data_IF_186311144746
#
_entry.id   IF_186311144746
#
_cell.length_a   1.000
_cell.length_b   1.000
_cell.length_c   1.000
_cell.angle_alpha   90.00
_cell.angle_beta   90.00
_cell.angle_gamma   90.00
#
_symmetry.space_group_name_H-M   'P 1'
#
loop_
_entity.id
_entity.type
_entity.pdbx_description
1 polymer ?
#
# COMPACT_ATOMS: atom_id res chain seq x y z
N UNK A 1 -5.22 38.73 -0.09
CA UNK A 1 -5.41 38.47 -1.39
C UNK A 1 -5.53 39.44 -2.14
N UNK A 2 -6.87 40.34 -2.19
CA UNK A 2 -7.41 40.96 -3.47
C UNK A 2 -6.89 42.47 -3.45
N UNK A 3 -6.56 42.72 -2.00
CA UNK A 3 -6.01 44.49 -2.25
C UNK A 3 -4.72 44.52 -2.94
N UNK A 4 -3.64 43.31 -3.05
CA UNK A 4 -2.28 43.46 -3.33
C UNK A 4 -2.58 43.56 -4.93
N UNK A 5 -3.21 42.63 -5.36
CA UNK A 5 -3.84 42.60 -6.95
C UNK A 5 -4.11 43.56 -7.31
N UNK A 6 -4.71 44.52 -6.79
CA UNK A 6 -5.69 46.36 -6.86
C UNK A 6 -4.47 46.86 -7.19
N UNK A 7 -3.52 47.46 -6.35
CA UNK A 7 -2.00 47.52 -6.56
C UNK A 7 -1.20 47.54 -7.63
N UNK A 8 -0.97 46.28 -7.87
CA UNK A 8 -0.42 45.88 -9.31
C UNK A 8 -1.19 46.24 -10.55
N UNK A 9 -2.34 45.99 -10.79
CA UNK A 9 -2.99 46.70 -11.77
C UNK A 9 -3.28 47.80 -12.42
N UNK A 10 -3.22 49.21 -11.46
CA UNK A 10 -2.86 50.29 -11.57
C UNK A 10 -1.68 50.93 -11.88
N UNK A 11 -0.91 50.20 -11.75
CA UNK A 11 1.13 50.52 -11.77
C UNK A 11 1.30 50.25 -13.57
N UNK A 12 0.56 48.97 -14.17
CA UNK A 12 0.46 48.54 -15.39
C UNK A 12 0.03 49.42 -16.60
N UNK A 13 -0.54 50.48 -16.40
CA UNK A 13 -0.79 51.77 -17.32
C UNK A 13 -0.28 52.91 -17.68
N UNK A 14 1.34 52.63 -17.63
CA UNK A 14 1.96 53.38 -18.10
C UNK A 14 2.84 53.32 -19.48
N UNK A 15 2.88 52.92 -20.37
CA UNK A 15 3.80 53.39 -21.75
C UNK A 15 4.73 51.85 -22.19
N UNK A 16 4.19 51.90 -23.28
CA UNK A 16 4.86 50.87 -24.20
C UNK A 16 6.63 50.92 -24.53
N UNK A 17 7.17 49.89 -23.92
CA UNK A 17 8.50 49.56 -24.78
C UNK A 17 9.05 47.87 -23.91
N UNK A 18 8.10 47.49 -23.52
CA UNK A 18 8.84 45.90 -22.92
C UNK A 18 7.96 44.76 -22.72
N UNK A 19 7.47 45.01 -23.79
CA UNK A 19 6.09 43.80 -23.61
C UNK A 19 6.79 42.15 -23.71
N UNK A 20 8.16 42.02 -23.80
CA UNK A 20 8.54 40.61 -23.96
C UNK A 20 9.36 40.27 -22.51
N UNK A 21 9.46 41.57 -21.97
CA UNK A 21 10.66 41.46 -20.76
C UNK A 21 9.15 41.31 -19.56
N UNK A 22 8.39 42.10 -19.74
CA UNK A 22 6.97 41.76 -18.95
C UNK A 22 6.35 40.61 -18.56
N UNK A 23 6.46 40.00 -20.06
CA UNK A 23 5.68 38.59 -20.33
C UNK A 23 6.71 37.38 -19.81
N UNK A 24 8.14 38.04 -19.60
CA UNK A 24 8.64 36.76 -19.02
C UNK A 24 9.05 37.40 -17.58
N UNK A 25 8.72 38.30 -16.62
CA UNK A 25 8.36 38.58 -15.53
C UNK A 25 7.15 37.76 -15.21
N UNK A 26 6.01 38.24 -16.03
CA UNK A 26 4.75 37.44 -15.56
C UNK A 26 4.97 35.95 -15.50
N UNK A 27 5.63 35.67 -16.26
CA UNK A 27 6.17 34.16 -16.09
C UNK A 27 6.44 33.44 -15.42
N UNK A 28 8.16 34.02 -15.04
CA UNK A 28 8.45 33.60 -13.58
C UNK A 28 7.82 34.01 -12.35
N UNK A 29 6.49 35.07 -12.03
CA UNK A 29 6.28 35.41 -10.81
C UNK A 29 4.83 33.92 -11.03
N UNK A 30 4.28 33.38 -11.68
CA UNK A 30 3.20 32.50 -12.22
C UNK A 30 3.98 31.40 -11.33
N UNK A 31 5.73 30.94 -12.30
CA UNK A 31 5.99 29.88 -12.00
C UNK A 31 6.46 29.96 -10.70
N UNK A 32 7.12 30.88 -10.27
CA UNK A 32 7.43 31.05 -8.67
C UNK A 32 6.43 30.92 -7.79
N UNK A 33 5.35 31.78 -7.90
CA UNK A 33 3.70 31.44 -6.94
C UNK A 33 3.51 29.96 -7.18
N UNK A 34 3.51 28.97 -8.46
CA UNK A 34 3.58 27.59 -8.74
C UNK A 34 4.30 27.03 -7.63
N UNK A 35 5.42 27.12 -7.74
CA UNK A 35 6.57 26.84 -6.84
C UNK A 35 6.42 27.03 -5.56
N UNK A 36 5.90 27.76 -4.91
CA UNK A 36 6.29 28.07 -3.30
C UNK A 36 4.31 27.43 -2.90
N UNK A 37 3.69 27.32 -3.72
CA UNK A 37 2.32 26.82 -3.80
C UNK A 37 2.71 25.23 -3.58
N UNK A 38 3.57 24.90 -4.24
CA UNK A 38 3.70 23.22 -4.07
C UNK A 38 4.83 22.16 -3.40
N UNK A 39 5.22 23.92 -2.60
CA UNK A 39 6.26 23.62 -1.65
C UNK A 39 5.55 23.38 -0.66
N UNK A 40 4.88 24.14 -0.17
CA UNK A 40 3.70 24.37 0.88
C UNK A 40 2.32 23.28 1.21
N UNK A 41 2.51 22.67 0.07
CA UNK A 41 1.79 21.64 0.07
C UNK A 41 2.36 20.31 -0.08
N UNK A 42 3.58 20.30 -0.05
CA UNK A 42 4.41 19.51 0.24
C UNK A 42 4.64 18.96 1.87
N UNK A 43 4.65 20.31 2.50
CA UNK A 43 4.91 20.26 3.53
C UNK A 43 3.30 19.80 4.47
N UNK A 44 2.67 19.85 4.12
CA UNK A 44 1.33 19.20 4.25
C UNK A 44 1.90 17.54 5.05
N UNK A 45 2.81 16.81 4.64
CA UNK A 45 2.90 15.45 5.12
C UNK A 45 4.09 15.21 5.26
N UNK A 46 4.68 16.06 6.21
CA UNK A 46 6.04 16.51 6.88
C UNK A 46 5.87 17.03 8.23
N UNK A 47 4.84 17.76 8.41
CA UNK A 47 4.92 18.28 9.85
C UNK A 47 3.70 17.93 10.42
N UNK A 48 3.95 16.95 11.09
CA UNK A 48 2.99 16.06 12.29
C UNK A 48 3.09 16.78 13.85
N UNK A 49 1.91 16.87 14.25
CA UNK A 49 2.36 17.11 15.90
C UNK A 49 2.87 16.37 16.27
N UNK A 50 3.69 16.65 17.42
CA UNK A 50 3.66 15.13 18.95
C UNK A 50 2.71 14.00 18.96
N UNK A 51 3.69 13.36 19.01
CA UNK A 51 3.04 11.97 19.33
C UNK A 51 1.95 11.43 17.76
N UNK A 52 2.27 11.98 17.16
CA UNK A 52 1.44 11.72 15.51
C UNK A 52 2.27 11.84 14.21
N UNK A 53 3.82 12.14 14.86
CA UNK A 53 4.79 12.03 13.90
C UNK A 53 5.34 10.17 13.69
N UNK A 54 5.52 10.13 11.95
CA UNK A 54 5.93 8.98 11.60
C UNK A 54 7.08 8.20 12.40
N UNK A 55 8.27 9.34 12.60
CA UNK A 55 8.99 8.67 13.42
C UNK A 55 8.64 8.15 14.57
N UNK A 56 7.65 8.74 15.83
CA UNK A 56 7.36 8.22 16.78
C UNK A 56 6.42 7.34 16.71
N UNK A 57 4.98 7.00 15.77
CA UNK A 57 4.13 5.96 15.57
C UNK A 57 5.10 4.94 15.26
N UNK A 58 6.32 4.97 13.96
CA UNK A 58 6.33 3.61 13.51
C UNK A 58 7.57 3.40 14.26
N UNK A 59 8.22 3.94 15.27
CA UNK A 59 9.10 3.55 16.32
C UNK A 59 8.41 2.73 17.25
N UNK A 60 7.16 2.96 17.70
CA UNK A 60 6.24 2.53 18.81
C UNK A 60 5.61 1.16 18.20
N UNK A 61 5.29 0.93 16.89
CA UNK A 61 4.74 0.09 16.48
C UNK A 61 6.02 -0.96 15.72
N UNK A 62 6.90 -0.74 15.57
CA UNK A 62 8.04 -1.61 14.89
C UNK A 62 8.75 -2.44 16.42
N UNK A 63 9.01 -1.60 17.26
CA UNK A 63 9.44 -1.92 18.38
C UNK A 63 8.25 -3.31 19.26
N UNK A 64 6.96 -2.93 19.37
CA UNK A 64 5.74 -3.73 19.60
C UNK A 64 6.06 -4.83 18.74
N UNK A 65 5.98 -4.53 17.04
CA UNK A 65 6.19 -5.95 16.52
C UNK A 65 7.47 -6.71 16.71
N UNK A 66 8.57 -6.10 17.14
CA UNK A 66 9.73 -7.28 17.39
C UNK A 66 9.46 -8.21 18.89
N UNK A 67 8.85 -7.58 19.99
CA UNK A 67 8.75 -7.89 21.46
C UNK A 67 7.44 -8.91 20.94
N UNK A 68 6.61 -9.61 19.81
CA UNK A 68 5.42 -10.41 19.39
C UNK A 68 5.65 -11.17 19.28
N UNK A 69 4.83 -11.86 20.15
CA UNK A 69 4.99 -13.46 19.24
C UNK A 69 4.60 -13.62 17.81
N UNK A 70 4.90 -14.76 17.40
CA UNK A 70 4.35 -15.07 15.91
C UNK A 70 2.98 -15.09 15.98
N UNK A 71 2.84 -14.86 14.76
CA UNK A 71 0.97 -15.28 14.45
C UNK A 71 0.94 -16.05 13.17
N UNK A 72 0.22 -16.91 13.63
CA UNK A 72 0.04 -17.67 12.46
C UNK A 72 -1.56 -18.13 11.69
N UNK A 73 -1.51 -18.83 10.92
CA UNK A 73 -2.64 -18.54 9.90
C UNK A 73 -3.66 -19.49 10.43
N UNK A 74 -4.67 -19.00 10.69
CA UNK A 74 -5.67 -19.80 11.29
C UNK A 74 -5.49 -20.82 12.31
N UNK A 75 -5.67 -22.25 12.22
CA UNK A 75 -5.17 -22.79 12.88
C UNK A 75 -4.13 -24.37 12.19
N UNK A 76 -3.23 -23.66 12.15
CA UNK A 76 -1.80 -23.81 11.20
C UNK A 76 -0.89 -23.16 12.12
N UNK A 77 0.51 -23.92 11.64
CA UNK A 77 1.57 -24.05 12.32
C UNK A 77 2.15 -22.92 10.95
N UNK A 78 1.60 -22.43 10.27
CA UNK A 78 2.20 -21.47 9.06
C UNK A 78 2.08 -20.19 9.48
N UNK A 79 3.39 -19.33 9.26
CA UNK A 79 3.37 -18.21 9.47
C UNK A 79 2.20 -17.57 8.57
N UNK A 80 1.53 -16.47 9.64
CA UNK A 80 0.70 -15.68 8.66
C UNK A 80 1.03 -14.68 7.55
N UNK A 81 0.37 -14.13 6.54
CA UNK A 81 1.28 -13.22 5.69
C UNK A 81 0.57 -12.15 6.59
N UNK A 82 -0.40 -11.48 7.49
CA UNK A 82 -0.11 -10.47 8.08
C UNK A 82 0.87 -10.19 8.92
N UNK A 83 1.50 -11.04 9.59
CA UNK A 83 2.84 -10.89 10.09
C UNK A 83 4.02 -10.59 9.10
N UNK A 84 4.20 -11.61 8.08
CA UNK A 84 4.53 -10.86 6.66
C UNK A 84 4.72 -9.35 6.72
N UNK A 85 3.60 -8.65 6.09
CA UNK A 85 3.46 -7.64 5.87
C UNK A 85 3.60 -6.62 6.88
N UNK A 86 3.86 -6.93 8.31
CA UNK A 86 3.79 -6.33 9.33
C UNK A 86 5.43 -6.15 9.67
N UNK A 87 5.86 -7.12 9.58
CA UNK A 87 7.51 -7.31 9.47
C UNK A 87 8.22 -6.25 7.92
N UNK A 88 8.03 -6.75 6.85
CA UNK A 88 8.17 -5.68 5.67
C UNK A 88 8.06 -4.22 5.85
N UNK A 89 7.02 -4.03 6.94
CA UNK A 89 6.60 -2.62 7.47
C UNK A 89 7.70 -1.80 8.11
N UNK A 90 7.79 -2.80 9.25
CA UNK A 90 9.26 -2.49 10.22
C UNK A 90 10.62 -2.45 9.57
N UNK A 91 10.69 -3.12 8.36
CA UNK A 91 11.96 -3.03 7.76
C UNK A 91 12.06 -1.40 6.91
N UNK A 92 10.22 -1.22 6.38
CA UNK A 92 10.99 -0.44 5.57
C UNK A 92 10.86 0.74 6.35
N UNK A 93 9.91 1.02 7.20
CA UNK A 93 10.38 1.99 8.25
C UNK A 93 12.23 2.21 8.99
N UNK A 94 12.44 0.44 9.35
CA UNK A 94 13.66 1.05 9.33
C UNK A 94 14.62 1.62 8.25
N UNK A 95 14.73 1.32 7.20
CA UNK A 95 15.43 2.01 6.19
C UNK A 95 14.80 3.77 5.71
N UNK A 96 13.97 3.67 6.03
CA UNK A 96 13.26 5.24 6.15
C UNK A 96 13.98 5.95 7.01
N UNK A 97 13.87 5.67 8.19
CA UNK A 97 14.56 6.43 9.30
C UNK A 97 16.19 6.09 9.36
N UNK A 98 16.94 5.53 8.50
CA UNK A 98 18.34 4.66 8.94
C UNK A 98 18.44 4.44 10.30
N UNK A 99 17.57 3.21 10.88
CA UNK A 99 17.72 2.90 11.92
C UNK A 99 18.13 1.68 11.65
N UNK A 100 19.65 1.22 11.83
CA UNK A 100 20.02 -0.12 12.25
C UNK A 100 19.89 -0.95 12.83
N UNK A 101 19.80 0.04 13.78
CA UNK A 101 19.16 -1.42 14.76
C UNK A 101 17.79 -2.28 14.85
N UNK A 102 17.30 -1.07 14.83
CA UNK A 102 15.54 -2.05 13.99
C UNK A 102 15.92 -3.13 13.07
N UNK A 103 16.94 -2.48 12.34
CA UNK A 103 16.61 -3.55 10.72
C UNK A 103 17.54 -4.98 11.22
N UNK A 104 18.42 -4.59 12.35
CA UNK A 104 19.11 -6.05 12.51
C UNK A 104 18.87 -6.91 13.75
N UNK A 105 17.41 -6.42 14.33
CA UNK A 105 16.69 -7.00 15.02
C UNK A 105 15.43 -7.80 14.08
N UNK A 106 15.07 -7.33 13.16
CA UNK A 106 14.20 -7.97 12.29
C UNK A 106 15.27 -9.05 11.62
N UNK A 107 16.15 -9.24 10.95
CA UNK A 107 17.43 -10.12 10.92
C UNK A 107 17.31 -11.09 11.77
N UNK A 108 17.09 -10.87 12.80
CA UNK A 108 18.06 -12.03 14.35
C UNK A 108 16.24 -12.69 13.67
N UNK A 109 15.40 -11.87 13.94
CA UNK A 109 13.75 -12.88 14.14
C UNK A 109 13.49 -13.80 13.08
N UNK A 110 14.20 -12.98 11.89
CA UNK A 110 14.25 -13.82 10.42
C UNK A 110 15.14 -15.27 10.45
N UNK A 111 16.11 -15.26 11.13
CA UNK A 111 17.19 -15.86 11.03
C UNK A 111 17.06 -16.91 12.36
N UNK A 112 16.34 -16.95 13.20
CA UNK A 112 15.83 -17.54 14.56
C UNK A 112 14.54 -18.78 14.40
N UNK A 113 13.94 -17.77 12.82
CA UNK A 113 12.78 -18.49 11.93
C UNK A 113 13.35 -19.51 11.07
N UNK A 114 14.66 -19.36 10.83
CA UNK A 114 15.21 -20.42 9.88
C UNK A 114 15.87 -21.16 10.63
N UNK A 115 16.55 -20.77 11.66
CA UNK A 115 17.02 -21.93 12.69
C UNK A 115 15.85 -22.95 13.43
N UNK A 116 15.05 -22.52 14.19
CA UNK A 116 14.87 -22.80 15.32
C UNK A 116 13.05 -23.34 14.96
N UNK A 117 12.39 -22.67 13.71
CA UNK A 117 11.19 -22.76 13.42
C UNK A 117 10.98 -23.20 11.93
N UNK A 118 11.47 -24.29 11.33
CA UNK A 118 11.43 -23.99 9.96
C UNK A 118 10.26 -24.63 9.68
N UNK A 119 9.38 -25.47 10.63
CA UNK A 119 8.25 -25.68 10.48
C UNK A 119 6.91 -24.74 10.78
N UNK A 120 7.31 -23.64 10.70
CA UNK A 120 6.19 -22.53 10.40
C UNK A 120 6.43 -21.92 9.71
N UNK A 121 8.13 -22.07 8.57
CA UNK A 121 7.77 -21.44 7.30
C UNK A 121 6.79 -21.59 5.93
N UNK A 122 6.26 -20.55 5.22
CA UNK A 122 4.67 -20.92 4.83
C UNK A 122 5.16 -22.04 3.14
N UNK A 123 4.60 -23.29 3.29
CA UNK A 123 4.73 -24.04 1.98
C UNK A 123 4.33 -22.67 0.35
N UNK A 124 4.66 -23.17 -0.74
CA UNK A 124 4.66 -22.63 -1.67
C UNK A 124 3.46 -23.03 -3.28
N UNK A 125 2.45 -23.37 -2.13
CA UNK A 125 1.16 -23.92 -2.54
C UNK A 125 -0.17 -22.81 -2.25
N UNK A 126 0.12 -21.76 -1.70
CA UNK A 126 -1.15 -21.26 -1.60
C UNK A 126 -0.72 -19.53 -1.67
N UNK A 127 -1.35 -18.47 -2.48
CA UNK A 127 -1.29 -17.59 -2.70
C UNK A 127 -0.65 -16.42 -1.54
N UNK A 128 -1.68 -16.77 -0.21
CA UNK A 128 -1.66 -16.12 1.07
C UNK A 128 0.08 -16.75 1.50
N UNK A 129 0.58 -18.03 1.07
CA UNK A 129 1.72 -18.71 1.88
C UNK A 129 3.08 -17.80 1.20
N UNK A 130 2.21 -17.79 -0.52
CA UNK A 130 3.43 -17.56 -1.08
C UNK A 130 4.20 -15.86 -1.12
N UNK A 131 3.14 -15.14 -0.55
CA UNK A 131 3.57 -13.69 -0.01
C UNK A 131 4.29 -13.91 1.03
N UNK A 132 4.69 -14.70 2.04
CA UNK A 132 6.52 -15.24 2.61
C UNK A 132 7.34 -14.76 2.12
N UNK A 133 7.69 -15.08 0.41
CA UNK A 133 8.65 -14.59 -0.61
C UNK A 133 9.01 -13.20 -0.70
N UNK A 134 8.04 -12.36 -0.06
CA UNK A 134 8.40 -10.64 -0.01
C UNK A 134 9.20 -10.46 1.20
N UNK A 135 9.41 -11.10 2.13
CA UNK A 135 10.25 -10.87 2.82
C UNK A 135 11.79 -10.77 3.46
N UNK A 136 12.41 -12.17 2.42
CA UNK A 136 13.69 -12.44 2.53
C UNK A 136 13.72 -11.72 1.39
N UNK A 137 13.33 -11.49 -0.01
CA UNK A 137 13.76 -10.14 -0.77
C UNK A 137 13.69 -8.72 -0.04
N UNK A 138 12.88 -8.04 1.20
CA UNK A 138 13.26 -7.20 1.76
C UNK A 138 14.02 -7.27 2.53
N UNK A 139 14.29 -8.33 3.20
CA UNK A 139 15.36 -8.46 3.81
C UNK A 139 17.11 -7.93 3.14
N UNK A 140 16.86 -8.91 1.70
CA UNK A 140 18.23 -8.68 1.09
C UNK A 140 18.27 -7.16 0.61
N UNK A 141 17.57 -6.07 0.52
CA UNK A 141 17.17 -5.01 0.56
C UNK A 141 18.17 -4.22 1.48
N UNK A 142 18.29 -5.01 2.61
CA UNK A 142 18.77 -4.66 3.78
C UNK A 142 20.13 -4.76 4.12
N UNK A 143 20.54 -6.27 3.69
CA UNK A 143 21.66 -7.14 4.16
C UNK A 143 21.48 -8.08 2.44
N UNK A 144 22.89 -7.14 1.68
CA UNK A 144 22.78 -7.71 0.11
C UNK A 144 24.00 -8.14 0.28
N UNK A 145 24.60 -8.79 1.31
CA UNK A 145 25.41 -9.94 1.41
C UNK A 145 25.21 -11.23 1.96
N UNK A 146 23.46 -11.51 2.25
CA UNK A 146 22.76 -12.74 2.52
C UNK A 146 21.98 -12.85 1.20
N UNK A 147 22.93 -13.47 0.35
CA UNK A 147 22.48 -14.19 -0.74
C UNK A 147 21.53 -15.84 -0.62
N UNK A 148 21.44 -16.08 0.22
CA UNK A 148 20.39 -17.09 0.83
C UNK A 148 18.93 -16.73 1.09
N UNK A 149 19.06 -15.22 1.06
CA UNK A 149 17.80 -14.45 1.43
C UNK A 149 17.08 -14.04 -0.03
N UNK A 150 17.72 -13.98 -0.88
CA UNK A 150 17.58 -13.76 -2.19
C UNK A 150 17.33 -15.26 -2.87
N UNK A 151 17.59 -15.73 -3.10
CA UNK A 151 17.18 -17.19 -3.61
C UNK A 151 16.37 -17.76 -2.90
N UNK A 152 16.17 -17.57 -1.28
CA UNK A 152 14.86 -17.53 -0.73
C UNK A 152 13.39 -17.30 -1.99
N UNK A 153 13.49 -15.91 -1.81
CA UNK A 153 12.56 -14.99 -1.85
C UNK A 153 12.44 -15.20 -3.82
N UNK A 154 13.30 -15.32 -4.63
CA UNK A 154 12.69 -15.36 -5.55
C UNK A 154 12.35 -17.11 -5.90
N UNK A 155 12.58 -17.74 -5.10
CA UNK A 155 11.70 -19.19 -4.99
C UNK A 155 10.43 -19.43 -5.09
N UNK A 156 10.00 -18.35 -4.08
CA UNK A 156 8.31 -18.11 -3.65
C UNK A 156 7.98 -17.64 -5.48
N UNK A 157 8.89 -16.18 -5.84
CA UNK A 157 8.60 -15.65 -6.82
C UNK A 157 8.11 -16.17 -7.65
N UNK A 158 9.07 -17.14 -8.37
CA UNK A 158 9.16 -18.22 -9.61
C UNK A 158 7.91 -19.16 -9.50
N UNK A 159 7.82 -19.53 -8.12
CA UNK A 159 6.55 -20.93 -7.86
C UNK A 159 5.11 -20.40 -7.89
N UNK A 160 5.14 -19.25 -8.22
CA UNK A 160 3.73 -18.66 -8.41
C UNK A 160 2.96 -18.73 -9.82
N UNK A 161 3.94 -18.99 -10.78
CA UNK A 161 4.03 -19.15 -12.50
C UNK A 161 4.83 -21.01 -12.47
N UNK A 162 5.18 -21.24 -11.68
CA UNK A 162 5.70 -22.54 -12.46
C UNK A 162 4.27 -23.70 -11.67
N UNK A 163 3.34 -24.15 -12.49
CA UNK A 163 2.64 -25.33 -12.51
C UNK A 163 2.93 -26.42 -11.61
N UNK A 164 2.47 -26.57 -10.45
CA UNK A 164 2.74 -28.20 -9.74
C UNK A 164 2.15 -29.27 -10.85
N UNK A 165 3.27 -30.54 -10.47
CA UNK A 165 3.31 -31.46 -11.28
C UNK A 165 1.32 -32.04 -11.08
N UNK A 166 0.65 -32.37 -9.98
CA UNK A 166 -0.44 -32.13 -9.39
C UNK A 166 -1.48 -31.15 -9.94
N UNK A 167 -1.31 -30.23 -10.82
CA UNK A 167 -2.30 -28.91 -10.73
C UNK A 167 -3.75 -29.63 -11.58
N UNK A 168 -4.50 -28.89 -11.07
CA UNK A 168 -5.97 -28.54 -10.93
C UNK A 168 -6.07 -28.44 -12.90
N UNK A 169 -7.46 -28.58 -13.05
CA UNK A 169 -7.86 -28.34 -14.71
C UNK A 169 -7.82 -26.73 -14.62
N UNK A 170 -8.66 -26.13 -13.38
CA UNK A 170 -8.67 -24.93 -13.33
C UNK A 170 -7.32 -24.20 -13.22
N UNK A 171 -6.18 -24.69 -12.61
CA UNK A 171 -5.04 -24.22 -12.46
C UNK A 171 -4.04 -23.91 -13.78
N UNK A 172 -4.37 -25.36 -14.62
CA UNK A 172 -3.65 -25.29 -15.78
C UNK A 172 -4.12 -24.41 -17.04
N UNK A 173 -5.40 -24.26 -16.54
CA UNK A 173 -6.33 -23.53 -17.61
C UNK A 173 -5.91 -21.90 -17.36
N UNK A 174 -5.70 -21.22 -16.06
CA UNK A 174 -4.84 -19.89 -15.59
C UNK A 174 -3.61 -19.91 -16.63
N UNK A 175 -3.09 -21.20 -16.04
CA UNK A 175 -1.29 -20.83 -16.92
C UNK A 175 -1.29 -20.88 -18.39
N UNK A 176 -1.78 -21.66 -18.79
CA UNK A 176 -2.12 -21.38 -20.40
C UNK A 176 -2.28 -20.28 -20.89
N UNK A 177 -3.25 -19.15 -19.80
CA UNK A 177 -3.83 -18.18 -20.31
C UNK A 177 -2.79 -17.08 -20.09
N UNK A 178 -1.51 -17.20 -19.07
CA UNK A 178 0.00 -16.51 -18.65
C UNK A 178 -1.10 -16.17 -17.18
N UNK A 179 -1.61 -16.38 -16.60
CA UNK A 179 -1.79 -16.15 -15.05
C UNK A 179 -0.95 -16.85 -13.98
N UNK A 180 -1.34 -16.36 -13.40
CA UNK A 180 -0.35 -17.44 -12.14
C UNK A 180 -1.72 -18.67 -11.63
N UNK A 181 -1.09 -20.06 -11.40
CA UNK A 181 -2.31 -21.28 -11.12
C UNK A 181 -2.71 -20.50 -10.06
N UNK A 182 -2.40 -19.92 -9.08
CA UNK A 182 -2.84 -19.39 -7.64
C UNK A 182 -3.78 -18.09 -7.91
N UNK A 183 -4.08 -17.92 -9.05
CA UNK A 183 -5.13 -17.02 -9.08
C UNK A 183 -6.75 -17.76 -8.71
N UNK A 184 -6.88 -16.59 -7.45
CA UNK A 184 -8.65 -17.18 -6.94
C UNK A 184 -9.75 -15.87 -7.20
N UNK A 185 -8.85 -14.73 -7.91
CA UNK A 185 -10.25 -13.87 -8.39
C UNK A 185 -10.38 -13.55 -6.93
N UNK A 186 -10.05 -13.33 -5.74
CA UNK A 186 -10.44 -12.53 -4.82
C UNK A 186 -9.46 -10.97 -4.91
N UNK A 187 -10.31 -9.79 -4.80
CA UNK A 187 -9.40 -9.16 -4.66
C UNK A 187 -8.21 -8.65 -4.34
N UNK A 188 -7.73 -9.67 -2.57
CA UNK A 188 -6.95 -9.62 -1.76
C UNK A 188 -5.37 -10.00 -2.92
N UNK A 189 -6.14 -11.25 -3.74
CA UNK A 189 -4.40 -11.55 -4.45
C UNK A 189 -3.89 -10.62 -5.06
N UNK A 190 -4.68 -9.51 -5.41
CA UNK A 190 -3.14 -8.02 -5.97
C UNK A 190 -2.62 -7.60 -5.17
N UNK A 191 -2.80 -7.75 -3.93
CA UNK A 191 -1.36 -7.55 -3.17
C UNK A 191 -0.46 -8.69 -2.91
N UNK A 192 -1.40 -9.70 -2.69
CA UNK A 192 -0.58 -11.29 -1.82
C UNK A 192 0.01 -11.56 -3.14
N UNK A 193 0.10 -11.64 -4.71
CA UNK A 193 0.40 -12.24 -5.75
C UNK A 193 1.52 -10.84 -6.12
N UNK A 194 1.36 -9.47 -6.16
CA UNK A 194 2.42 -8.57 -7.06
C UNK A 194 3.42 -8.29 -6.34
N UNK A 195 3.07 -8.30 -4.61
CA UNK A 195 4.18 -7.62 -3.81
C UNK A 195 5.42 -8.42 -3.89
N UNK A 196 5.21 -10.10 -4.23
CA UNK A 196 6.41 -10.74 -4.02
C UNK A 196 7.51 -10.63 -5.53
N UNK A 197 6.54 -10.32 -6.36
CA UNK A 197 7.25 -10.33 -7.75
C UNK A 197 7.42 -8.64 -8.03
N UNK A 198 6.83 -7.77 -7.00
CA UNK A 198 7.37 -6.15 -7.14
C UNK A 198 8.79 -6.31 -6.40
N UNK A 199 8.87 -7.20 -5.60
CA UNK A 199 10.24 -7.09 -4.59
C UNK A 199 11.62 -8.10 -5.77
N UNK A 200 10.71 -9.01 -6.18
CA UNK A 200 11.27 -9.66 -7.24
C UNK A 200 12.58 -9.07 -8.43
N UNK A 201 11.44 -7.92 -9.05
CA UNK A 201 11.61 -7.21 -9.77
C UNK A 201 12.82 -6.46 -9.23
N UNK A 202 12.09 -5.61 -8.01
CA UNK A 202 13.47 -4.49 -8.07
C UNK A 202 14.96 -5.02 -7.60
N UNK A 203 14.75 -6.52 -6.74
CA UNK A 203 16.07 -7.27 -6.10
C UNK A 203 16.84 -8.11 -7.81
N UNK A 204 16.20 -7.81 -8.89
CA UNK A 204 17.17 -8.56 -9.65
C UNK A 204 16.87 -8.25 -11.44
N UNK A 205 16.07 -6.72 -11.30
CA UNK A 205 16.03 -5.99 -12.58
C UNK A 205 15.16 -6.89 -13.56
N UNK A 206 14.73 -7.98 -13.79
CA UNK A 206 14.38 -8.98 -14.54
C UNK A 206 12.95 -8.56 -14.88
N UNK A 207 12.30 -8.11 -16.15
CA UNK A 207 11.28 -7.91 -16.26
C UNK A 207 10.36 -8.88 -16.23
N UNK A 208 10.78 -10.24 -16.24
CA UNK A 208 9.40 -11.04 -16.37
C UNK A 208 8.53 -11.10 -15.00
N UNK A 209 9.28 -10.38 -14.27
CA UNK A 209 8.70 -9.95 -12.86
C UNK A 209 7.37 -9.51 -12.34
N UNK A 210 7.71 -8.41 -12.86
CA UNK A 210 6.88 -7.32 -13.02
C UNK A 210 5.61 -7.11 -14.01
N UNK A 211 6.40 -7.24 -15.63
CA UNK A 211 5.66 -7.92 -16.54
C UNK A 211 3.97 -8.55 -16.49
N UNK A 212 4.54 -10.24 -15.56
CA UNK A 212 4.03 -10.62 -15.38
C UNK A 212 2.71 -10.38 -14.20
N UNK A 213 2.92 -9.44 -13.24
CA UNK A 213 2.10 -9.03 -12.10
C UNK A 213 1.48 -8.36 -12.56
N UNK A 214 2.22 -7.54 -12.93
CA UNK A 214 1.68 -6.25 -14.71
C UNK A 214 0.01 -6.71 -15.28
N UNK A 215 0.46 -7.67 -15.88
CA UNK A 215 -0.72 -8.65 -16.92
C UNK A 215 -1.69 -9.31 -15.65
N UNK A 216 -1.29 -9.62 -14.58
CA UNK A 216 -2.04 -9.90 -14.07
C UNK A 216 -3.09 -9.31 -13.22
N UNK A 217 -2.88 -8.15 -12.61
CA UNK A 217 -3.43 -6.54 -12.30
C UNK A 217 -4.21 -6.19 -13.17
N UNK A 218 -4.21 -6.19 -14.29
CA UNK A 218 -5.17 -5.46 -15.55
C UNK A 218 -6.25 -6.67 -15.59
N UNK A 219 -6.13 -8.08 -15.85
CA UNK A 219 -7.24 -8.53 -15.27
C UNK A 219 -8.32 -8.50 -14.28
N UNK A 220 -7.55 -8.25 -13.02
CA UNK A 220 -8.44 -7.97 -11.99
C UNK A 220 -9.21 -6.61 -12.11
N UNK A 221 -8.44 -5.40 -12.50
CA UNK A 221 -9.01 -4.19 -12.74
C UNK A 221 -10.35 -4.80 -13.60
N UNK A 222 -10.12 -5.54 -14.95
CA UNK A 222 -10.98 -5.21 -15.90
C UNK A 222 -12.14 -6.10 -15.43
N UNK A 223 -12.04 -7.83 -14.29
CA UNK A 223 -13.04 -8.11 -13.30
C UNK A 223 -14.25 -7.90 -12.23
N UNK A 224 -13.39 -7.19 -11.86
CA UNK A 224 -13.70 -6.58 -10.54
C UNK A 224 -13.73 -5.37 -10.13
N UNK A 225 -13.19 -4.12 -11.21
CA UNK A 225 -13.69 -2.83 -10.81
C UNK A 225 -15.05 -2.28 -11.27
N UNK A 226 -15.48 -1.39 -10.48
CA UNK A 226 -17.00 -1.00 -10.49
C UNK A 226 -17.14 0.39 -11.36
N UNK A 227 -18.22 0.84 -11.93
CA UNK A 227 -18.50 2.23 -12.37
C UNK A 227 -17.85 3.09 -11.57
N UNK A 228 -18.74 2.92 -10.02
CA UNK A 228 -17.82 3.71 -9.01
C UNK A 228 -16.86 3.98 -8.76
N UNK A 229 -15.50 3.05 -9.11
CA UNK A 229 -14.28 2.83 -9.08
C UNK A 229 -14.06 1.84 -7.73
N UNK A 230 -14.55 1.97 -6.96
CA UNK A 230 -14.30 0.84 -6.00
C UNK A 230 -14.51 -0.95 -6.40
N UNK A 231 -14.20 -2.34 -5.99
CA UNK A 231 -14.35 -3.65 -6.36
C UNK A 231 -15.01 -4.05 -5.43
N UNK A 232 -15.46 -5.22 -6.02
CA UNK A 232 -16.08 -6.56 -5.31
C UNK A 232 -14.49 -6.91 -4.81
N UNK A 233 -15.49 -7.53 -3.94
CA UNK A 233 -14.60 -8.67 -3.38
C UNK A 233 -14.11 -9.57 -3.89
N UNK A 234 -15.11 -10.30 -4.71
CA UNK A 234 -15.09 -11.31 -5.87
C UNK A 234 -16.13 -11.23 -6.73
N UNK A 235 -15.96 -11.73 -8.23
CA UNK A 235 -17.17 -11.38 -9.00
C UNK A 235 -18.60 -11.79 -8.87
N UNK A 236 -18.59 -12.92 -7.30
CA UNK A 236 -19.96 -13.69 -7.07
C UNK A 236 -20.23 -13.04 -5.71
N UNK A 237 -19.68 -11.82 -5.01
CA UNK A 237 -19.40 -11.40 -3.63
C UNK A 237 -19.38 -9.22 -4.06
N UNK A 238 -20.37 -8.94 -4.51
CA UNK A 238 -21.25 -7.78 -4.51
C UNK A 238 -20.64 -6.46 -3.34
N UNK A 239 -19.90 -7.00 -2.96
CA UNK A 239 -19.04 -6.19 -1.87
C UNK A 239 -18.24 -5.02 -1.98
N UNK A 240 -18.06 -4.01 -1.18
CA UNK A 240 -17.10 -3.01 -1.08
C UNK A 240 -16.31 -3.45 0.04
N UNK A 241 -15.73 -4.30 0.22
CA UNK A 241 -14.95 -4.58 1.87
C UNK A 241 -13.76 -3.60 2.25
N UNK A 242 -13.86 -3.14 2.92
CA UNK A 242 -12.74 -2.00 3.43
C UNK A 242 -11.34 -2.50 3.14
N UNK A 243 -11.23 -3.64 3.81
CA UNK A 243 -9.41 -3.83 3.82
C UNK A 243 -9.06 -5.03 2.44
N UNK A 244 -10.27 -5.31 1.98
CA UNK A 244 -10.31 -5.88 0.67
C UNK A 244 -9.57 -5.14 -0.57
N UNK A 245 -10.63 -3.83 -0.71
CA UNK A 245 -10.41 -2.41 -1.54
C UNK A 245 -9.18 -2.06 -0.69
N UNK A 246 -8.59 -1.92 0.04
CA UNK A 246 -7.59 -1.74 0.83
C UNK A 246 -6.27 -2.57 0.12
N UNK A 247 -6.11 -4.34 0.13
CA UNK A 247 -5.03 -4.63 -0.76
C UNK A 247 -5.00 -4.60 -2.13
N UNK A 248 -6.15 -4.44 -2.64
CA UNK A 248 -6.24 -4.00 -4.15
C UNK A 248 -5.49 -1.88 -4.13
N UNK A 249 -5.72 -1.54 -3.05
CA UNK A 249 -4.87 0.22 -3.51
C UNK A 249 -3.45 -0.17 -2.74
N UNK A 250 -2.89 -0.53 -2.19
CA UNK A 250 -1.47 -1.14 -1.63
C UNK A 250 -1.43 -1.57 -2.61
N UNK A 251 -1.43 -3.15 -3.37
CA UNK A 251 -1.05 -3.39 -4.69
C UNK A 251 -1.20 -2.74 -5.94
N UNK A 252 -1.79 -2.20 -5.89
CA UNK A 252 -1.99 -1.01 -7.36
C UNK A 252 -0.79 0.19 -7.18
N UNK A 253 -0.18 0.58 -6.08
CA UNK A 253 0.40 1.39 -5.39
C UNK A 253 1.56 1.15 -5.76
N UNK A 254 2.16 -0.37 -5.21
CA UNK A 254 3.35 -1.11 -5.00
C UNK A 254 3.48 -1.67 -6.84
N UNK A 255 2.74 -2.01 -7.45
CA UNK A 255 3.23 -2.64 -9.08
C UNK A 255 3.53 -0.89 -9.80
N UNK A 256 2.19 0.07 -9.44
CA UNK A 256 3.09 1.26 -10.51
C UNK A 256 4.05 1.56 -9.80
N UNK A 257 4.70 1.56 -8.46
CA UNK A 257 5.95 1.71 -8.21
C UNK A 257 7.37 1.33 -9.17
N UNK A 258 6.58 -0.09 -9.01
CA UNK A 258 8.08 -0.91 -9.74
C UNK A 258 8.18 -0.83 -11.16
N UNK A 259 6.66 -0.96 -11.86
CA UNK A 259 6.28 -1.06 -13.39
C UNK A 259 6.83 0.18 -14.16
N UNK A 260 8.04 -0.14 -14.70
CA UNK A 260 8.25 1.01 -15.87
C UNK A 260 7.50 1.36 -16.82
N UNK A 261 7.18 2.64 -16.84
CA UNK A 261 6.48 4.03 -17.51
C UNK A 261 6.20 3.50 -19.26
N UNK A 262 7.08 2.48 -19.69
CA UNK A 262 7.33 2.00 -21.29
C UNK A 262 6.17 0.61 -21.08
N UNK A 263 5.75 0.05 -20.24
CA UNK A 263 5.08 -1.21 -19.83
C UNK A 263 3.94 -0.58 -20.67
N UNK A 264 3.24 -2.15 -21.30
CA UNK A 264 2.16 -1.69 -22.43
C UNK A 264 0.64 -1.58 -21.27
N UNK A 265 1.34 -2.20 -20.13
CA UNK A 265 0.30 -1.96 -18.55
C UNK A 265 0.10 -0.96 -17.99
N UNK A 266 1.17 0.10 -17.81
CA UNK A 266 1.20 0.85 -17.30
C UNK A 266 -0.04 2.13 -17.00
N UNK A 267 -0.42 2.64 -18.40
CA UNK A 267 -1.33 3.62 -18.88
C UNK A 267 -2.88 2.60 -18.32
N UNK A 268 -3.06 1.22 -18.69
CA UNK A 268 -4.31 1.01 -17.97
C UNK A 268 -4.42 1.05 -16.28
N UNK A 269 -3.38 0.36 -15.67
CA UNK A 269 -2.91 0.58 -14.08
C UNK A 269 -3.17 1.87 -13.27
N UNK A 270 -2.74 2.62 -14.32
CA UNK A 270 -2.47 4.17 -13.78
C UNK A 270 -4.08 4.66 -13.77
N UNK A 271 -4.43 3.95 -14.72
CA UNK A 271 -6.33 4.70 -14.97
C UNK A 271 -6.96 4.07 -14.03
N UNK A 272 -6.88 2.89 -13.66
CA UNK A 272 -7.47 2.17 -12.70
C UNK A 272 -7.50 2.47 -11.01
N UNK A 273 -6.37 2.48 -10.60
CA UNK A 273 -5.46 3.48 -9.69
C UNK A 273 -6.01 5.17 -9.48
N UNK A 274 -6.22 5.69 -10.26
CA UNK A 274 -6.57 7.33 -10.36
C UNK A 274 -7.90 7.12 -10.09
N UNK A 275 -8.91 6.29 -10.67
CA UNK A 275 -10.21 5.98 -10.65
C UNK A 275 -10.63 5.58 -9.77
N UNK A 276 -10.16 4.58 -8.39
CA UNK A 276 -10.50 3.75 -7.50
C UNK A 276 -9.59 5.43 -6.20
N UNK A 277 -8.93 5.97 -6.50
CA UNK A 277 -8.45 7.02 -5.14
C UNK A 277 -9.36 8.03 -5.04
N UNK A 278 -10.16 8.41 -7.04
CA UNK A 278 -11.28 9.98 -6.61
C UNK A 278 -12.66 9.12 -6.00
N UNK A 279 -12.78 8.06 -5.79
CA UNK A 279 -13.73 7.16 -5.42
C UNK A 279 -13.36 7.25 -3.35
N UNK A 280 -12.61 6.16 -3.52
CA UNK A 280 -12.08 6.77 -1.76
C UNK A 280 -11.84 7.80 -1.20
N UNK A 281 -11.74 8.88 -1.83
CA UNK A 281 -12.05 10.25 -1.57
C UNK A 281 -13.37 10.92 -1.17
N UNK A 282 -13.68 10.26 -2.20
CA UNK A 282 -15.76 10.52 -1.63
C UNK A 282 -16.13 9.83 -0.52
N UNK A 283 -15.88 8.36 -0.34
CA UNK A 283 -16.13 8.10 0.40
C UNK A 283 -15.91 8.31 1.60
N UNK A 284 -14.80 9.03 2.57
CA UNK A 284 -14.39 9.15 3.63
C UNK A 284 -15.77 9.37 4.55
N UNK A 285 -15.61 8.76 5.23
CA UNK A 285 -16.69 9.25 6.77
C UNK A 285 -16.26 10.77 7.44
N UNK A 286 -16.54 11.24 8.46
CA UNK A 286 -16.78 12.45 8.63
C UNK A 286 -15.19 12.59 9.45
N UNK A 287 -14.74 11.72 10.00
CA UNK A 287 -13.65 11.11 10.28
C UNK A 287 -12.63 11.44 9.36
N UNK A 288 -12.73 11.30 8.28
CA UNK A 288 -11.92 11.34 7.15
C UNK A 288 -11.16 9.30 6.66
N UNK A 289 -11.42 9.15 7.20
CA UNK A 289 -11.45 7.08 7.30
C UNK A 289 -12.44 6.74 6.58
N UNK A 290 -12.40 5.15 6.59
CA UNK A 290 -13.42 4.71 5.97
C UNK A 290 -14.15 3.46 6.19
N UNK A 291 -15.41 2.93 6.16
CA UNK A 291 -15.75 2.07 6.83
C UNK A 291 -16.31 0.66 6.30
N UNK A 292 -16.06 -0.63 6.99
CA UNK A 292 -15.78 -2.03 7.38
C UNK A 292 -16.30 -2.09 5.50
N UNK A 293 -17.85 -1.73 5.44
CA UNK A 293 -18.43 -1.39 3.67
C UNK A 293 -18.35 0.20 3.52
N UNK A 294 -17.09 0.01 2.43
CA UNK A 294 -16.71 1.70 2.14
C UNK A 294 -18.38 2.11 1.53
N UNK A 295 -18.97 1.87 0.91
CA UNK A 295 -20.37 2.62 0.22
C UNK A 295 -21.41 2.67 1.54
N UNK A 296 -21.07 1.96 2.74
CA UNK A 296 -22.25 1.82 3.68
C UNK A 296 -21.99 2.75 5.08
N UNK A 297 -22.64 4.02 5.00
CA UNK A 297 -22.35 5.41 6.30
C UNK A 297 -22.37 4.98 6.94
N UNK A 298 -23.39 4.44 7.52
CA UNK A 298 -23.85 3.68 9.11
C UNK A 298 -22.95 2.48 9.68
N UNK A 299 -21.89 2.00 8.75
CA UNK A 299 -21.05 1.00 9.14
C UNK A 299 -20.15 1.36 10.12
N UNK A 300 -19.33 0.54 11.11
CA UNK A 300 -17.81 0.74 12.06
C UNK A 300 -16.79 1.53 11.21
N UNK A 301 -16.56 1.75 11.60
CA UNK A 301 -14.93 2.32 11.30
C UNK A 301 -13.69 1.53 10.99
N UNK A 302 -13.15 1.27 9.76
CA UNK A 302 -12.63 0.25 9.65
C UNK A 302 -11.11 0.43 9.24
N UNK A 303 -9.93 -0.28 10.44
CA UNK A 303 -8.66 0.47 10.33
C UNK A 303 -7.69 0.55 9.28
N UNK A 304 -7.89 -0.56 9.51
CA UNK A 304 -6.72 -1.39 8.40
C UNK A 304 -6.64 -1.10 7.03
N UNK A 305 -8.01 -1.55 6.45
CA UNK A 305 -8.63 -0.69 4.94
C UNK A 305 -8.35 1.28 5.19
N UNK A 306 -8.21 1.34 6.14
CA UNK A 306 -8.62 2.95 6.11
C UNK A 306 -6.64 3.17 6.51
N UNK A 307 -6.05 2.72 6.67
CA UNK A 307 -4.51 2.62 7.03
C UNK A 307 -3.82 2.74 5.52
N UNK A 308 -4.37 1.29 5.04
CA UNK A 308 -3.99 0.82 3.02
C UNK A 308 -4.53 2.16 2.39
N UNK A 309 -5.53 2.89 2.34
CA UNK A 309 -6.26 3.63 1.18
C UNK A 309 -5.18 5.33 1.87
N UNK A 310 -5.01 5.64 3.02
CA UNK A 310 -3.90 6.17 3.90
C UNK A 310 -2.46 6.19 2.60
N UNK A 311 -2.00 5.14 2.85
CA UNK A 311 -0.80 5.09 2.54
C UNK A 311 -0.63 5.36 0.98
N UNK A 312 -1.54 4.44 0.11
CA UNK A 312 -1.70 5.31 -1.05
C UNK A 312 -2.13 6.57 -1.68
N UNK A 313 -2.75 7.31 -0.73
CA UNK A 313 -2.83 8.75 -0.74
C UNK A 313 -1.43 9.31 -0.80
N UNK A 314 -0.86 9.07 0.57
CA UNK A 314 0.68 9.38 0.45
C UNK A 314 1.44 9.32 -0.65
N UNK A 315 1.77 7.93 -0.96
CA UNK A 315 2.43 7.60 -2.29
C UNK A 315 2.20 8.16 -3.37
N UNK A 316 0.91 8.14 -3.52
CA UNK A 316 0.11 8.71 -5.10
C UNK A 316 0.52 10.37 -5.20
N UNK A 317 0.87 11.20 -3.70
CA UNK A 317 0.75 12.49 -3.80
C UNK A 317 2.24 12.67 -3.75
N UNK A 318 3.28 11.87 -3.47
CA UNK A 318 5.05 11.45 -3.50
C UNK A 318 5.37 11.62 -4.90
N UNK A 319 4.91 10.35 -5.74
CA UNK A 319 5.11 10.23 -6.92
C UNK A 319 4.24 10.97 -7.91
N UNK A 320 3.57 12.12 -7.96
CA UNK A 320 3.22 12.73 -8.87
C UNK A 320 1.54 12.34 -9.22
N UNK A 321 1.32 11.49 -8.83
CA UNK A 321 0.23 10.92 -9.32
C UNK A 321 -0.78 11.08 -9.22
N UNK A 322 -1.31 11.32 -8.49
CA UNK A 322 -1.94 12.56 -7.28
C UNK A 322 -2.12 13.78 -7.40
N UNK A 323 -2.91 14.96 -7.44
CA UNK A 323 -3.24 16.16 -7.07
C UNK A 323 -3.05 16.39 -5.88
N UNK A 324 -0.94 16.99 -5.20
CA UNK A 324 -1.41 17.60 -3.66
C UNK A 324 -2.10 18.23 -3.85
N UNK A 325 -2.79 19.42 -4.08
CA UNK A 325 -3.68 20.02 -3.58
C UNK A 325 -4.94 19.73 -3.07
N UNK A 326 -5.37 18.39 -3.81
CA UNK A 326 -6.56 17.74 -3.56
C UNK A 326 -6.09 16.50 -1.93
N UNK A 327 -5.48 15.83 -2.29
CA UNK A 327 -5.20 14.12 -1.85
C UNK A 327 -3.81 14.32 -0.74
N UNK A 328 -2.94 15.62 -0.58
CA UNK A 328 -2.25 16.16 0.96
C UNK A 328 -2.60 15.96 2.11
N UNK A 329 -3.93 17.07 1.96
CA UNK A 329 -4.50 17.46 3.07
C UNK A 329 -5.87 15.96 3.65
N UNK A 330 -6.48 15.45 2.29
CA UNK A 330 -7.19 14.23 2.89
C UNK A 330 -6.12 13.03 3.45
N UNK A 331 -5.17 12.85 2.88
CA UNK A 331 -3.80 11.80 3.51
C UNK A 331 -3.54 12.49 5.09
N UNK A 332 -3.22 14.06 5.29
CA UNK A 332 -2.80 14.06 6.39
C UNK A 332 -4.00 13.77 7.57
N UNK A 333 -5.12 14.09 7.25
CA UNK A 333 -6.03 14.51 7.46
C UNK A 333 -6.63 12.43 8.25
N UNK A 334 -6.56 11.98 7.44
CA UNK A 334 -6.79 10.02 7.64
C UNK A 334 -5.56 9.84 8.00
N UNK A 335 -4.01 9.71 8.51
CA UNK A 335 -3.48 9.68 9.39
C UNK A 335 -3.81 10.27 10.79
N UNK A 336 -3.64 11.62 10.68
CA UNK A 336 -4.04 12.16 11.79
C UNK A 336 -5.35 11.40 12.68
N UNK A 337 -6.13 11.07 11.94
CA UNK A 337 -7.18 10.01 12.47
C UNK A 337 -6.77 9.04 13.14
N UNK A 338 -5.87 8.40 12.23
CA UNK A 338 -5.53 6.69 12.57
C UNK A 338 -4.85 6.53 14.16
N UNK A 339 -4.29 7.71 14.33
CA UNK A 339 -3.47 7.72 15.76
C UNK A 339 -4.33 7.32 16.61
N UNK A 340 -5.38 7.68 17.32
CA UNK A 340 -5.91 7.47 18.39
C UNK A 340 -6.50 6.12 18.18
N UNK A 341 -6.81 5.25 17.17
CA UNK A 341 -7.04 3.86 17.04
C UNK A 341 -5.54 3.28 17.76
N UNK A 342 -4.58 3.60 18.06
CA UNK A 342 -3.53 2.93 18.48
C UNK A 342 -3.46 3.55 20.26
N UNK A 343 -3.76 2.18 20.64
CA UNK A 343 -4.06 1.77 22.67
C UNK A 343 -2.81 2.40 23.01
N UNK A 344 -2.92 2.10 24.51
CA UNK A 344 -2.16 2.24 25.65
C UNK A 344 -0.85 1.24 25.12
N UNK A 345 -1.02 0.05 24.71
CA UNK A 345 -0.45 -1.25 24.60
C UNK A 345 0.39 -1.04 23.17
N UNK A 346 0.06 0.09 22.30
CA UNK A 346 0.95 -0.15 21.13
C UNK A 346 0.25 -1.06 20.35
N UNK A 347 -1.25 -1.33 20.80
CA UNK A 347 -1.70 -2.34 19.42
C UNK A 347 -2.85 -1.47 18.69
N UNK A 348 -2.73 -1.60 17.55
CA UNK A 348 -4.27 -0.91 16.95
C UNK A 348 -5.31 -1.50 16.80
N UNK A 349 -6.27 -0.83 17.10
CA UNK A 349 -7.61 -1.30 17.52
C UNK A 349 -9.03 -1.15 16.04
N UNK A 350 -10.45 -1.45 16.41
CA UNK A 350 -11.13 -1.57 15.17
C UNK A 350 -10.41 -2.01 13.75
N UNK A 351 -9.72 -3.45 13.87
CA UNK A 351 -9.50 -3.75 12.65
C UNK A 351 -10.61 -5.12 12.15
N UNK A 352 -10.76 -5.29 11.02
CA UNK A 352 -11.65 -6.25 10.87
C UNK A 352 -10.70 -7.73 10.71
N UNK A 353 -11.34 -8.70 11.72
CA UNK A 353 -11.03 -10.14 11.82
C UNK A 353 -10.55 -10.86 10.29
N UNK A 354 -9.92 -11.84 10.34
CA UNK A 354 -9.70 -12.28 8.78
C UNK A 354 -11.21 -13.00 8.08
N UNK A 355 -11.43 -12.25 6.87
CA UNK A 355 -12.75 -12.48 6.50
C UNK A 355 -12.17 -13.10 5.01
N UNK A 356 -13.54 -14.44 4.92
CA UNK A 356 -13.11 -15.36 3.44
C UNK A 356 -14.67 -14.35 2.74
N UNK A 357 -14.53 -14.82 1.33
CA UNK A 357 -15.59 -14.86 0.34
C UNK A 357 -16.87 -15.17 0.83
N UNK A 358 -18.03 -14.10 1.10
CA UNK A 358 -18.90 -14.77 0.93
C UNK A 358 -20.46 -13.91 0.80
N UNK A 359 -21.26 -14.39 -0.72
CA UNK A 359 -22.20 -13.20 -0.54
C UNK A 359 -23.26 -13.21 0.10
N UNK A 360 -23.25 -12.60 1.46
CA UNK A 360 -24.29 -12.37 2.14
C UNK A 360 -24.02 -10.90 3.07
N UNK A 361 -24.42 -10.14 3.31
CA UNK A 361 -24.55 -8.58 3.64
C UNK A 361 -24.19 -8.78 4.89
N UNK A 362 -25.04 -9.40 5.72
CA UNK A 362 -25.34 -9.47 7.50
C UNK A 362 -23.74 -9.95 7.62
N UNK A 363 -22.48 -11.05 6.98
CA UNK A 363 -21.49 -11.47 7.02
C UNK A 363 -20.42 -10.62 7.41
N UNK A 364 -20.78 -9.24 6.51
CA UNK A 364 -19.90 -8.12 6.61
C UNK A 364 -20.12 -7.42 7.62
N UNK A 365 -21.38 -6.86 7.51
CA UNK A 365 -21.99 -6.30 9.01
C UNK A 365 -21.13 -6.36 10.14
N UNK A 366 -21.18 -8.12 10.61
CA UNK A 366 -21.46 -8.81 11.69
C UNK A 366 -19.70 -9.20 12.14
N UNK A 367 -18.47 -8.54 10.99
CA UNK A 367 -17.91 -9.21 11.09
C UNK A 367 -17.00 -8.48 12.96
N UNK A 368 -16.25 -9.60 13.73
CA UNK A 368 -15.83 -8.86 14.68
C UNK A 368 -14.59 -8.11 14.26
N UNK A 369 -14.55 -7.05 15.30
CA UNK A 369 -13.67 -6.22 15.54
C UNK A 369 -12.39 -6.10 16.13
N UNK A 370 -11.30 -5.93 15.83
CA UNK A 370 -9.84 -7.17 16.63
C UNK A 370 -8.97 -6.12 16.94
N UNK A 371 -8.53 -6.26 18.12
CA UNK A 371 -6.96 -5.38 18.47
C UNK A 371 -6.10 -6.21 18.82
N UNK A 372 -5.00 -5.58 18.34
CA UNK A 372 -3.43 -5.68 17.89
C UNK A 372 -3.38 -6.78 17.23
N UNK A 373 -4.41 -7.37 15.88
CA UNK A 373 -4.16 -7.99 14.54
C UNK A 373 -2.58 -7.24 13.89
N UNK A 374 -2.19 -8.04 12.95
CA UNK A 374 -1.28 -7.69 12.19
C UNK A 374 -1.66 -6.80 10.89
N UNK A 375 -2.71 -7.35 10.75
CA UNK A 375 -3.83 -6.47 9.47
C UNK A 375 -3.63 -5.32 9.53
N UNK A 376 -3.93 -4.90 10.91
CA UNK A 376 -3.57 -2.98 11.41
C UNK A 376 -2.51 -2.63 11.53
N UNK A 377 -1.43 -3.34 12.25
CA UNK A 377 0.01 -3.03 12.44
C UNK A 377 0.54 -2.21 11.13
N UNK A 378 0.42 -3.65 10.23
CA UNK A 378 1.34 -2.98 8.81
C UNK A 378 1.34 -2.18 7.94
N UNK A 379 0.06 -1.79 7.70
CA UNK A 379 -0.24 -0.26 6.93
C UNK A 379 -0.27 0.67 7.33
N UNK A 380 -0.33 0.82 9.13
CA UNK A 380 0.23 1.78 9.84
C UNK A 380 1.96 1.97 9.64
N UNK A 381 2.83 1.20 9.66
CA UNK A 381 4.28 0.94 9.87
C UNK A 381 4.15 1.46 7.88
N UNK A 382 3.73 1.35 7.32
CA UNK A 382 3.81 1.87 5.35
C UNK A 382 3.80 3.04 5.49
N UNK A 383 2.78 3.43 6.06
CA UNK A 383 1.90 5.18 6.24
C UNK A 383 3.47 5.71 6.79
N UNK A 384 3.93 5.23 7.80
CA UNK A 384 5.14 5.69 8.34
C UNK A 384 6.42 5.84 7.66
N UNK A 385 6.56 4.95 6.81
CA UNK A 385 7.71 4.91 5.79
C UNK A 385 7.48 5.48 5.09
N UNK A 386 6.31 5.64 4.20
CA UNK A 386 6.19 6.43 3.40
C UNK A 386 5.91 8.22 3.16
N UNK A 387 5.47 8.60 4.39
CA UNK A 387 5.65 9.64 5.36
C UNK A 387 7.13 10.34 5.29
N UNK A 388 8.47 9.22 5.38
CA UNK A 388 9.77 9.34 6.20
C UNK A 388 10.30 10.10 4.52
N UNK A 389 10.03 8.78 3.37
CA UNK A 389 10.54 8.94 2.07
C UNK A 389 10.81 9.98 1.90
N UNK A 390 11.63 10.18 0.62
CA UNK A 390 11.49 11.60 0.55
C UNK A 390 10.34 11.44 -0.97
#
# INVERSE_FOLDING_TARGET
>A
MCKLLSIFARKISIRDSNSENMKRQLLTFITLLFALTSVAQKDLLRDFPAGSTPQEVGRRLAYHFIDGKHAYWGDTKNLGYHEVCTWNGALMWGRAMGDNVIQQKMKERFDDLLANHKENIPAKNHVDFNMFGSLPLSLYASFPTEESYKTMGLSYADTQWELPANAKESEKRLARQGYTWQTRMWIDDMYMITIVQAWAYRTTGDRKYIDRAAFEMVKYLDELQRPNGLFYHAPDVPFYWGRGDGWMAVGLTEVLKALPKDSPYYKRIMKGYRKMMKSLLRYRNDEGLWNQLIDQPDFWTETSGSAMFTYAFIRGVKEGWLSAKTYAPAARKAWLALIPYINSNNDVTKICVGTGKKNDFNYYLDRPQMTGDYHGQAPYLWCAAALLEN
#
